data_IF_167141959162
#
_entry.id   IF_167141959162
#
_cell.length_a   1.000
_cell.length_b   1.000
_cell.length_c   1.000
_cell.angle_alpha   90.00
_cell.angle_beta   90.00
_cell.angle_gamma   90.00
#
_symmetry.space_group_name_H-M   'P 1'
#
loop_
_entity.id
_entity.type
_entity.pdbx_description
1 polymer ?
#
# COMPACT_ATOMS: atom_id res chain seq x y z
N UNK A 1 33.53 -4.72 -0.18
CA UNK A 1 33.34 -4.98 1.03
C UNK A 1 32.54 -6.15 1.39
N UNK A 2 32.80 -7.33 1.83
CA UNK A 2 32.01 -8.14 2.61
C UNK A 2 31.46 -7.67 3.08
N UNK A 3 29.73 -7.77 3.57
CA UNK A 3 28.79 -7.50 4.83
C UNK A 3 29.35 -8.84 5.79
N UNK A 4 29.22 -8.83 6.93
CA UNK A 4 28.95 -9.69 7.93
C UNK A 4 27.76 -9.24 9.21
N UNK A 5 27.52 -10.06 10.06
CA UNK A 5 26.59 -9.77 11.15
C UNK A 5 26.87 -8.41 11.64
N UNK A 6 28.06 -8.38 12.38
CA UNK A 6 28.28 -7.20 13.18
C UNK A 6 28.68 -5.76 12.27
N UNK A 7 28.26 -6.31 10.52
CA UNK A 7 28.17 -5.07 10.34
C UNK A 7 27.52 -3.78 10.42
N UNK A 8 27.72 -2.89 10.43
CA UNK A 8 26.94 -1.26 10.87
C UNK A 8 25.88 -1.64 9.63
N UNK A 9 24.67 -1.52 9.93
CA UNK A 9 23.01 -1.30 8.87
C UNK A 9 23.55 -0.55 7.71
N UNK A 10 24.39 0.98 8.02
CA UNK A 10 24.17 1.61 7.23
C UNK A 10 24.97 1.41 5.98
N UNK A 11 25.59 0.12 5.76
CA UNK A 11 26.68 -0.28 4.80
C UNK A 11 26.12 -1.09 4.25
N UNK A 12 24.31 -1.57 4.60
CA UNK A 12 23.08 -2.59 3.73
C UNK A 12 22.74 -1.86 2.53
N UNK A 13 23.10 -2.18 1.38
CA UNK A 13 22.31 -1.16 -0.10
C UNK A 13 21.10 -0.89 0.38
N UNK A 14 21.15 0.58 -0.02
CA UNK A 14 19.62 1.59 0.08
C UNK A 14 19.39 1.85 1.48
N UNK A 15 20.13 1.68 2.59
CA UNK A 15 20.57 1.98 4.23
C UNK A 15 21.35 3.48 4.38
N UNK A 16 21.14 4.52 3.65
CA UNK A 16 21.70 5.80 4.14
C UNK A 16 21.94 5.96 5.39
N UNK A 17 22.37 7.12 5.70
CA UNK A 17 22.69 8.05 7.05
C UNK A 17 21.47 7.90 7.63
N UNK A 18 20.08 8.91 6.94
CA UNK A 18 19.26 8.81 7.51
C UNK A 18 18.60 7.63 7.85
N UNK A 19 17.91 6.87 7.04
CA UNK A 19 17.76 5.30 7.47
C UNK A 19 18.05 4.89 8.43
N UNK A 20 19.16 4.83 8.56
CA UNK A 20 20.07 4.39 9.76
C UNK A 20 19.75 4.54 10.67
N UNK A 21 20.06 6.35 11.02
CA UNK A 21 19.68 7.20 12.05
C UNK A 21 17.94 6.56 13.02
N UNK A 22 17.17 6.59 11.86
CA UNK A 22 15.80 5.99 12.03
C UNK A 22 15.67 4.19 12.73
N UNK A 23 16.47 3.26 12.03
CA UNK A 23 16.79 1.98 12.42
C UNK A 23 17.30 2.13 13.39
N UNK A 24 18.14 3.31 14.39
CA UNK A 24 18.56 2.97 15.41
C UNK A 24 17.96 3.56 16.40
N UNK A 25 16.82 3.99 16.14
CA UNK A 25 15.38 4.24 17.35
C UNK A 25 15.06 3.48 17.54
N UNK A 26 15.09 2.27 16.46
CA UNK A 26 14.36 0.86 16.85
C UNK A 26 15.17 -0.04 17.64
N UNK A 27 16.33 0.16 18.11
CA UNK A 27 17.59 -0.80 18.42
C UNK A 27 18.35 -1.62 17.53
N UNK A 28 18.28 -0.92 16.44
CA UNK A 28 18.80 -1.97 15.12
C UNK A 28 20.49 -0.87 14.54
N UNK A 29 21.15 -1.59 15.12
CA UNK A 29 22.60 -0.81 14.78
C UNK A 29 23.19 -1.86 13.56
N UNK A 30 22.85 -3.15 13.76
CA UNK A 30 24.11 -3.84 12.92
C UNK A 30 22.94 -4.36 11.56
N UNK A 31 23.79 -5.90 11.29
CA UNK A 31 23.35 -6.73 10.02
C UNK A 31 22.51 -7.21 10.86
N UNK A 32 23.12 -8.28 12.13
CA UNK A 32 22.42 -8.93 12.45
C UNK A 32 20.85 -8.51 13.55
N UNK A 33 20.96 -7.51 13.40
CA UNK A 33 19.47 -6.43 14.66
C UNK A 33 18.64 -6.64 13.67
N UNK A 34 19.20 -5.88 12.29
CA UNK A 34 18.22 -6.07 11.28
C UNK A 34 17.53 -7.31 10.58
N UNK A 35 18.22 -8.44 10.85
CA UNK A 35 17.66 -9.40 10.27
C UNK A 35 16.68 -10.48 11.30
N UNK A 36 16.97 -10.24 12.31
CA UNK A 36 15.87 -10.36 14.12
C UNK A 36 15.13 -9.72 14.42
N UNK A 37 14.88 -8.59 12.95
CA UNK A 37 14.04 -7.87 13.42
C UNK A 37 12.82 -7.92 12.99
N UNK A 38 11.74 -9.09 13.51
CA UNK A 38 10.79 -9.62 13.13
C UNK A 38 9.20 -8.27 13.08
N UNK A 39 8.99 -8.53 11.89
CA UNK A 39 7.38 -7.63 11.09
C UNK A 39 6.31 -7.51 12.51
N UNK A 40 5.82 -6.62 12.83
CA UNK A 40 4.56 -6.28 13.50
C UNK A 40 3.74 -6.77 13.28
N UNK A 41 3.30 -7.03 11.95
CA UNK A 41 2.56 -7.57 11.48
C UNK A 41 2.54 -8.04 9.87
N UNK A 42 2.14 -9.11 9.48
CA UNK A 42 1.86 -9.39 8.21
C UNK A 42 0.44 -9.49 7.85
N UNK A 43 0.51 -8.73 6.54
CA UNK A 43 -0.94 -8.21 5.98
C UNK A 43 -0.81 -9.73 4.75
N UNK A 44 -2.02 -10.19 4.82
CA UNK A 44 -2.24 -11.26 3.70
C UNK A 44 -2.91 -10.85 2.53
N UNK A 45 -2.93 -11.14 1.52
CA UNK A 45 -3.36 -10.21 -0.02
C UNK A 45 -3.72 -11.66 -0.31
N UNK A 46 -3.74 -12.50 -0.58
CA UNK A 46 -3.66 -13.84 -0.66
C UNK A 46 -5.67 -13.92 -1.41
N UNK A 47 -6.39 -13.87 -0.52
CA UNK A 47 -7.36 -13.41 -0.27
C UNK A 47 -8.02 -12.82 -1.22
N UNK A 48 -8.30 -12.78 -2.74
CA UNK A 48 -9.04 -12.33 -3.90
C UNK A 48 -10.49 -12.76 -4.33
N UNK A 49 -11.16 -11.83 -4.24
CA UNK A 49 -12.54 -11.91 -4.55
C UNK A 49 -13.50 -11.05 -5.36
N UNK A 50 -14.36 -11.91 -6.56
CA UNK A 50 -14.76 -10.76 -7.73
C UNK A 50 -15.93 -9.70 -6.64
N UNK A 51 -15.37 -8.89 -7.56
CA UNK A 51 -16.17 -7.42 -7.06
C UNK A 51 -18.13 -7.89 -6.81
N UNK A 52 -18.84 -8.72 -7.21
CA UNK A 52 -19.82 -8.82 -7.08
C UNK A 52 -20.16 -9.72 -5.70
N UNK A 53 -19.00 -10.20 -5.13
CA UNK A 53 -19.07 -11.10 -3.90
C UNK A 53 -18.80 -10.38 -2.66
N UNK A 54 -18.15 -9.13 -2.73
CA UNK A 54 -17.29 -8.48 -1.74
C UNK A 54 -18.68 -8.11 -0.84
N UNK A 55 -18.33 -8.26 0.80
CA UNK A 55 -19.59 -7.23 1.79
C UNK A 55 -18.90 -6.12 2.47
N UNK A 56 -19.57 -5.22 2.86
CA UNK A 56 -18.76 -4.32 3.85
C UNK A 56 -18.49 -4.80 5.08
N UNK A 57 -17.65 -4.44 5.44
CA UNK A 57 -16.90 -4.69 7.00
C UNK A 57 -15.81 -6.21 6.93
N UNK A 58 -15.45 -6.81 5.42
CA UNK A 58 -14.38 -7.98 5.05
C UNK A 58 -12.90 -6.38 4.77
N UNK A 59 -12.19 -7.40 4.46
CA UNK A 59 -10.95 -7.38 4.00
C UNK A 59 -10.68 -7.76 3.48
N UNK A 60 -10.52 -7.29 1.69
CA UNK A 60 -9.98 -8.22 0.93
C UNK A 60 -9.72 -7.69 -0.16
N UNK A 61 -8.44 -8.50 -1.06
CA UNK A 61 -8.37 -8.21 -2.50
C UNK A 61 -9.09 -8.13 -3.37
N UNK A 62 -9.51 -6.90 -3.86
CA UNK A 62 -10.39 -6.72 -5.48
C UNK A 62 -8.86 -6.67 -7.05
N UNK A 63 -9.17 -7.56 -7.70
CA UNK A 63 -8.71 -7.09 -9.49
C UNK A 63 -9.57 -6.67 -10.13
N UNK A 64 -9.10 -5.69 -10.65
CA UNK A 64 -9.96 -5.55 -12.12
C UNK A 64 -9.23 -4.67 -13.03
N UNK A 65 -9.78 -3.72 -13.74
CA UNK A 65 -9.28 -2.82 -14.83
C UNK A 65 -9.71 -1.43 -14.50
N UNK A 66 -9.07 -0.70 -14.59
CA UNK A 66 -9.12 1.19 -14.35
C UNK A 66 -10.47 1.36 -15.19
N UNK A 67 -11.41 2.20 -14.65
CA UNK A 67 -12.25 3.02 -15.56
C UNK A 67 -11.94 4.23 -15.52
N UNK A 68 -11.89 5.14 -14.63
CA UNK A 68 -11.67 6.12 -14.23
C UNK A 68 -11.04 6.24 -12.65
N UNK A 69 -10.33 7.32 -12.68
CA UNK A 69 -9.41 7.95 -11.41
C UNK A 69 -9.16 9.47 -11.36
N UNK A 70 -9.41 9.97 -10.60
CA UNK A 70 -10.09 11.92 -10.39
C UNK A 70 -9.23 11.83 -8.91
N UNK A 71 -8.67 12.90 -8.84
CA UNK A 71 -8.73 13.98 -7.75
C UNK A 71 -9.95 14.45 -7.42
N UNK A 72 -10.26 14.64 -6.33
CA UNK A 72 -11.64 15.02 -5.49
C UNK A 72 -10.98 15.83 -4.35
N UNK A 73 -11.67 16.64 -4.32
CA UNK A 73 -11.94 18.03 -3.18
C UNK A 73 -12.66 17.94 -2.21
N UNK A 74 -12.85 17.39 -1.13
CA UNK A 74 -14.19 17.88 0.01
C UNK A 74 -14.42 18.81 0.06
N UNK A 75 -15.43 19.70 0.87
CA UNK A 75 -15.79 21.19 1.23
C UNK A 75 -14.86 21.39 2.02
N UNK A 76 -14.39 20.11 3.21
CA UNK A 76 -13.38 20.91 4.37
C UNK A 76 -11.56 20.46 3.98
N UNK A 77 -11.94 20.42 2.71
CA UNK A 77 -9.95 20.60 2.22
C UNK A 77 -9.49 18.54 2.42
N UNK A 78 -10.02 17.89 2.85
CA UNK A 78 -9.72 17.13 2.41
C UNK A 78 -9.22 15.86 0.67
N UNK A 79 -8.09 15.70 0.47
CA UNK A 79 -7.95 15.09 -0.63
C UNK A 79 -8.14 13.91 -0.55
N UNK A 80 -9.27 13.84 -1.32
CA UNK A 80 -9.26 12.28 -2.05
C UNK A 80 -9.51 12.06 -3.06
N UNK A 81 -8.94 10.71 -3.73
CA UNK A 81 -8.42 9.97 -4.85
C UNK A 81 -9.47 9.13 -5.05
N UNK A 82 -10.16 9.34 -5.63
CA UNK A 82 -11.27 8.12 -5.89
C UNK A 82 -10.88 7.49 -7.46
N UNK A 83 -11.17 6.50 -7.63
CA UNK A 83 -11.36 5.63 -8.76
C UNK A 83 -12.18 4.43 -9.08
N UNK A 84 -12.50 4.52 -10.05
CA UNK A 84 -13.39 3.00 -10.32
C UNK A 84 -12.59 1.88 -11.07
N UNK A 85 -12.86 0.87 -10.85
CA UNK A 85 -12.70 -0.72 -11.23
C UNK A 85 -13.55 -1.27 -11.85
N UNK A 86 -13.51 -2.09 -12.11
CA UNK A 86 -14.20 -3.43 -13.04
C UNK A 86 -13.60 -4.65 -13.36
N UNK A 87 -14.25 -5.58 -12.86
CA UNK A 87 -13.95 -6.91 -13.33
C UNK A 87 -15.51 -7.50 -13.78
N UNK A 88 -15.47 -8.91 -14.53
CA UNK A 88 -16.40 -9.76 -15.16
C UNK A 88 -17.74 -9.54 -14.19
N UNK A 89 -17.74 -9.22 -13.20
CA UNK A 89 -18.66 -9.37 -12.08
C UNK A 89 -19.70 -8.29 -11.59
N UNK A 90 -18.54 -6.99 -12.12
CA UNK A 90 -19.35 -5.48 -11.16
C UNK A 90 -18.43 -4.71 -11.40
N UNK A 91 -18.50 -3.27 -10.78
CA UNK A 91 -17.99 -2.59 -10.57
C UNK A 91 -17.58 -2.09 -8.99
N UNK A 92 -16.27 -1.59 -8.26
CA UNK A 92 -16.12 -1.05 -7.01
C UNK A 92 -15.30 0.62 -7.29
N UNK A 93 -15.86 1.48 -6.73
CA UNK A 93 -15.19 2.38 -6.17
C UNK A 93 -14.31 2.44 -4.98
N UNK A 94 -13.27 2.70 -5.47
CA UNK A 94 -11.67 2.40 -4.40
C UNK A 94 -11.51 4.11 -3.93
N UNK A 95 -11.32 4.39 -2.74
CA UNK A 95 -11.14 5.88 -1.98
C UNK A 95 -9.44 5.84 -1.35
N UNK A 96 -9.26 6.83 -1.71
CA UNK A 96 -7.81 6.90 -1.11
C UNK A 96 -7.94 8.62 -0.52
N UNK A 97 -7.03 8.66 0.67
CA UNK A 97 -7.14 9.88 1.38
C UNK A 97 -5.74 10.58 1.39
N UNK A 98 -5.60 11.71 0.59
CA UNK A 98 -3.99 12.18 0.39
C UNK A 98 -3.48 11.67 -0.01
N UNK A 99 -3.58 10.97 -1.35
CA UNK A 99 -2.31 10.30 -2.07
C UNK A 99 -2.44 10.41 -3.47
N UNK A 100 -2.60 12.13 -3.71
CA UNK A 100 -2.42 12.93 -4.97
C UNK A 100 -1.67 12.65 -6.37
N UNK A 101 -0.63 11.52 -5.79
CA UNK A 101 0.06 11.28 -6.73
C UNK A 101 -0.18 9.99 -7.84
N UNK A 102 -1.67 9.26 -7.11
CA UNK A 102 -1.50 8.28 -8.03
C UNK A 102 -2.63 8.16 -9.13
N UNK A 103 -2.96 9.47 -9.37
CA UNK A 103 -3.76 9.74 -10.86
C UNK A 103 -2.32 9.97 -11.76
N UNK A 104 -1.16 9.95 -11.39
CA UNK A 104 -0.36 9.95 -12.46
C UNK A 104 0.42 8.97 -12.61
N UNK A 105 0.14 7.58 -11.98
CA UNK A 105 1.11 6.51 -11.92
C UNK A 105 -0.24 5.28 -12.63
N UNK A 106 -1.13 6.03 -12.78
CA UNK A 106 -2.05 4.97 -12.69
C UNK A 106 -2.97 5.15 -13.97
N UNK A 107 -3.78 4.76 -14.71
CA UNK A 107 -4.30 5.24 -15.84
C UNK A 107 -5.37 4.65 -16.57
N UNK A 108 -6.28 4.82 -16.72
CA UNK A 108 -7.49 4.17 -17.23
C UNK A 108 -7.07 2.98 -17.79
N UNK A 109 -7.86 1.85 -18.40
CA UNK A 109 -7.44 0.40 -18.64
C UNK A 109 -6.24 -0.01 -18.06
N UNK A 110 -5.42 0.14 -16.85
CA UNK A 110 -4.75 -0.27 -16.18
C UNK A 110 -5.14 -1.99 -15.22
N UNK A 111 -4.69 -2.85 -15.47
CA UNK A 111 -5.21 -3.63 -14.50
C UNK A 111 -4.18 -4.01 -13.31
N UNK A 112 -5.26 -3.83 -11.98
CA UNK A 112 -4.87 -3.28 -10.56
C UNK A 112 -5.28 -4.87 -10.07
N UNK A 113 -4.64 -4.40 -8.62
CA UNK A 113 -5.27 -5.09 -7.55
C UNK A 113 -5.16 -4.47 -6.56
N UNK A 114 -6.48 -4.47 -5.80
CA UNK A 114 -6.44 -3.31 -4.58
C UNK A 114 -6.86 -3.73 -3.40
N UNK A 115 -6.48 -3.66 -2.56
CA UNK A 115 -6.51 -4.50 -1.45
C UNK A 115 -6.49 -3.40 0.23
N UNK A 116 -7.98 -3.75 0.86
CA UNK A 116 -8.60 -2.39 2.07
C UNK A 116 -9.49 -3.19 2.11
N UNK A 117 -10.02 -2.38 3.41
CA UNK A 117 -11.43 -2.24 4.54
C UNK A 117 -12.28 -2.09 2.97
N UNK A 118 -13.71 -2.81 2.93
CA UNK A 118 -14.84 -2.10 2.50
C UNK A 118 -16.25 -1.77 2.95
N UNK A 119 -15.50 -0.63 3.15
CA UNK A 119 -17.08 0.05 3.36
C UNK A 119 -17.95 1.01 2.64
N UNK A 120 -19.43 1.36 3.07
CA UNK A 120 -19.93 2.16 2.27
C UNK A 120 -19.43 3.65 2.71
N UNK A 121 -19.59 4.15 1.27
CA UNK A 121 -18.96 5.46 1.25
C UNK A 121 -19.97 6.50 0.22
N UNK A 122 -20.11 7.46 0.80
CA UNK A 122 -21.22 8.67 0.52
C UNK A 122 -21.86 9.41 1.07
#
# INVERSE_FOLDING_TARGET
MELNLQSSVQYVPRVGPMLAKKLAKLGIGTVEDLIRYAPFRYNDFSITSPIARIQPGETVTAAGIVESIRNAFTKNGKKLQEMRISDVSGTLDVVWFNQMYLPKIIHPGDTIHVAGQINWFG
#
